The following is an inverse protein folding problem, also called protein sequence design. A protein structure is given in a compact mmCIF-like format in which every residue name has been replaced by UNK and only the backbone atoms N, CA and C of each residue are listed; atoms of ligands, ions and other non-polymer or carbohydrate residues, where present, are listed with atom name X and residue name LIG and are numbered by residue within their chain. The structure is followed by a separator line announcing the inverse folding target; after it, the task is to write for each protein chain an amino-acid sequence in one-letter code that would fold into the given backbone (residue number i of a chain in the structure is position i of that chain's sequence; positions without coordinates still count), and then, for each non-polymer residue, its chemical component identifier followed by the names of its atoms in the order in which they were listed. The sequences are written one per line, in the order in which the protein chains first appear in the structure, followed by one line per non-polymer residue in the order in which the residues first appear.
data_IF_619252794776
#
_entry.id   IF_619252794776
#
_cell.length_a   1.000
_cell.length_b   1.000
_cell.length_c   1.000
_cell.angle_alpha   90.00
_cell.angle_beta   90.00
_cell.angle_gamma   90.00
#
_symmetry.space_group_name_H-M   'P 1'
#
loop_
_entity.id
_entity.type
_entity.pdbx_description
1 polymer ?
#
# COMPACT_ATOMS: atom_id res chain seq x y z
N UNK A 1 -12.76 1.99 13.04
CA UNK A 1 -11.57 2.73 13.24
C UNK A 1 -10.23 2.27 11.89
N UNK A 2 -9.87 3.54 11.60
CA UNK A 2 -9.06 3.39 10.65
C UNK A 2 -7.36 2.80 11.33
N UNK A 3 -6.77 2.26 10.46
CA UNK A 3 -6.18 1.74 10.95
C UNK A 3 -4.72 1.82 9.81
N UNK A 4 -3.20 1.92 9.61
CA UNK A 4 -2.42 1.94 8.96
C UNK A 4 -1.81 0.59 8.81
N UNK A 5 -1.03 0.42 7.99
CA UNK A 5 0.01 -0.34 7.75
C UNK A 5 0.92 0.33 7.09
N UNK A 6 2.56 -0.01 7.85
CA UNK A 6 3.45 0.52 7.21
C UNK A 6 4.27 -1.13 6.66
N UNK A 7 4.41 -1.11 5.48
CA UNK A 7 5.08 -2.40 4.31
C UNK A 7 6.07 -1.89 3.64
N UNK A 8 7.15 -2.06 4.28
CA UNK A 8 8.36 -1.58 3.62
C UNK A 8 9.52 -2.91 3.40
N UNK A 9 10.30 -2.97 2.61
CA UNK A 9 11.24 -3.91 2.59
C UNK A 9 12.88 -2.92 2.41
N UNK A 10 13.66 -3.58 3.07
CA UNK A 10 15.14 -2.72 2.79
C UNK A 10 15.91 -3.64 1.60
N UNK A 11 15.81 -3.91 0.75
CA UNK A 11 15.94 -4.31 -1.00
C UNK A 11 14.39 -4.21 -2.13
N UNK A 12 13.61 -3.86 -1.55
CA UNK A 12 12.49 -3.34 -2.74
C UNK A 12 13.45 -1.57 -3.69
N UNK A 13 12.59 -1.64 -4.82
CA UNK A 13 13.26 -0.70 -5.54
C UNK A 13 11.39 -0.31 -6.22
N UNK A 14 12.02 1.00 -6.61
CA UNK A 14 11.07 1.31 -7.28
C UNK A 14 10.34 0.69 -8.38
N UNK A 15 11.50 -0.09 -9.32
CA UNK A 15 10.86 -1.62 -10.30
C UNK A 15 9.84 -2.20 -9.77
N UNK A 16 10.07 -3.00 -8.36
CA UNK A 16 9.51 -3.40 -7.71
C UNK A 16 8.24 -3.19 -7.58
N UNK A 17 8.15 -1.87 -6.97
CA UNK A 17 6.98 -1.09 -6.81
C UNK A 17 5.94 -1.01 -7.76
N UNK A 18 6.71 -0.62 -9.26
CA UNK A 18 5.78 -0.53 -10.23
C UNK A 18 4.90 -1.84 -10.99
N UNK A 19 5.91 -3.00 -10.85
CA UNK A 19 5.44 -3.95 -10.55
C UNK A 19 4.80 -4.66 -10.03
N UNK A 20 4.86 -4.44 -9.11
CA UNK A 20 3.39 -5.01 -8.05
C UNK A 20 2.10 -4.07 -8.34
N UNK A 21 2.22 -2.81 -8.41
CA UNK A 21 1.39 -2.04 -8.91
C UNK A 21 0.34 -2.58 -10.21
N UNK A 22 1.07 -2.77 -10.97
CA UNK A 22 0.78 -3.30 -12.43
C UNK A 22 -0.03 -4.53 -12.49
N UNK A 23 0.43 -5.48 -11.41
CA UNK A 23 -0.28 -6.42 -11.34
C UNK A 23 -1.34 -6.92 -10.60
N UNK A 24 -1.38 -5.15 -10.13
CA UNK A 24 -3.55 -5.07 -9.66
C UNK A 24 -3.75 -4.09 -10.29
N UNK A 25 -3.42 -3.61 -11.11
CA UNK A 25 -4.41 -3.01 -12.28
C UNK A 25 -4.05 -1.23 -11.85
N UNK A 26 -3.39 -0.81 -11.07
CA UNK A 26 -3.35 0.50 -10.58
C UNK A 26 -2.87 1.24 -11.60
N UNK A 27 -2.37 0.67 -12.67
CA UNK A 27 -2.14 2.38 -14.12
C UNK A 27 -3.46 2.39 -14.45
N UNK A 28 -4.69 1.41 -14.47
CA UNK A 28 -5.81 2.16 -14.77
C UNK A 28 -6.57 2.78 -13.85
N UNK A 29 -6.75 4.05 -14.03
CA UNK A 29 -7.46 5.28 -13.64
C UNK A 29 -9.10 4.49 -13.23
N UNK A 30 -9.36 3.31 -13.87
CA UNK A 30 -10.76 2.91 -13.79
C UNK A 30 -10.61 2.05 -13.41
N UNK A 31 -9.63 1.52 -12.58
CA UNK A 31 -9.61 0.32 -12.23
C UNK A 31 -10.20 -0.02 -10.40
N UNK A 32 -10.57 -0.77 -10.09
CA UNK A 32 -11.61 -0.47 -8.50
C UNK A 32 -10.24 -0.07 -7.57
N UNK A 33 -10.33 0.26 -6.40
CA UNK A 33 -9.86 0.31 -5.70
C UNK A 33 -9.91 -0.85 -4.25
N UNK A 34 -9.08 -1.49 -3.67
CA UNK A 34 -9.00 -2.62 -2.76
C UNK A 34 -10.46 -2.07 -1.86
N UNK A 35 -11.89 -3.18 -1.75
CA UNK A 35 -12.21 -2.45 -0.30
C UNK A 35 -11.83 -2.01 1.05
N UNK A 36 -11.86 -1.07 1.17
CA UNK A 36 -12.03 -0.40 2.20
C UNK A 36 -10.36 0.71 2.68
N UNK A 37 -9.77 0.51 1.72
CA UNK A 37 -8.45 1.27 1.29
C UNK A 37 -9.08 2.84 1.71
N UNK A 38 -8.31 3.69 2.25
CA UNK A 38 -8.86 4.93 2.39
C UNK A 38 -7.66 5.77 1.67
N UNK A 39 -6.18 5.26 1.59
CA UNK A 39 -5.25 6.19 1.13
C UNK A 39 -4.10 5.51 1.56
N UNK A 40 -3.54 5.51 0.15
CA UNK A 40 -1.82 4.98 0.15
C UNK A 40 -1.22 5.77 -0.69
N UNK A 41 0.31 5.91 0.81
CA UNK A 41 1.25 6.75 -0.22
C UNK A 41 2.47 5.86 -0.18
N UNK A 42 3.61 5.93 -1.20
CA UNK A 42 4.89 5.26 -1.03
C UNK A 42 5.69 6.06 -1.70
N UNK A 43 6.99 5.88 -1.50
CA UNK A 43 7.95 6.30 -1.49
C UNK A 43 9.15 5.55 -0.89
N UNK A 44 10.52 5.99 -1.72
CA UNK A 44 12.11 5.35 -0.82
C UNK A 44 12.40 5.89 0.74
N UNK A 45 13.23 4.37 0.89
CA UNK A 45 13.59 4.88 2.17
C UNK A 45 15.02 4.96 1.60
N UNK A 46 16.06 5.15 3.31
CA UNK A 46 17.42 4.86 2.31
C UNK A 46 17.76 3.56 1.98
N UNK A 47 17.16 3.07 1.91
CA UNK A 47 17.87 1.29 1.64
C UNK A 47 17.02 0.60 1.13
N UNK A 48 15.69 1.34 0.84
CA UNK A 48 14.60 0.17 0.16
C UNK A 48 12.64 0.95 0.05
N UNK A 49 12.16 0.68 0.08
CA UNK A 49 10.93 0.94 -0.11
C UNK A 49 9.83 0.87 0.83
N UNK A 50 8.86 2.13 0.62
CA UNK A 50 8.50 2.06 2.17
C UNK A 50 6.78 2.70 1.50
N UNK A 51 5.44 1.50 2.06
CA UNK A 51 4.05 1.88 1.68
C UNK A 51 3.52 2.30 2.55
N UNK A 52 2.63 3.06 3.10
CA UNK A 52 1.59 3.37 3.89
C UNK A 52 0.68 3.23 3.60
N UNK A 53 -0.57 2.31 3.59
CA UNK A 53 -1.82 2.06 3.48
C UNK A 53 -2.60 2.64 4.35
N UNK A 54 -3.58 3.15 4.30
CA UNK A 54 -4.67 3.46 5.51
C UNK A 54 -6.03 2.80 4.91
N UNK A 55 -6.50 1.99 6.63
CA UNK A 55 -7.66 1.26 5.39
C UNK A 55 -9.04 1.71 6.94
N UNK A 56 -10.36 1.70 6.53
CA UNK A 56 -10.94 1.65 7.20
C UNK A 56 -11.38 1.31 8.35
N UNK A 57 -10.69 -0.56 8.34
CA UNK A 57 -10.59 -0.96 9.54
C UNK A 57 -9.37 -2.02 9.43
N UNK A 58 -9.12 -3.06 10.32
CA UNK A 58 -8.38 -4.12 10.18
C UNK A 58 -8.51 -5.11 9.44
N UNK A 59 -10.06 -5.48 9.64
CA UNK A 59 -10.80 -6.52 9.02
C UNK A 59 -10.50 -6.02 7.16
N UNK A 60 -10.81 -5.06 6.67
CA UNK A 60 -10.93 -4.96 5.52
C UNK A 60 -9.13 -4.80 5.05
N UNK A 61 -8.14 -4.55 5.91
CA UNK A 61 -6.88 -4.73 5.64
C UNK A 61 -6.31 -5.93 5.47
N UNK A 62 -6.78 -7.26 6.19
CA UNK A 62 -6.43 -8.24 6.52
C UNK A 62 -6.87 -8.98 5.32
N UNK A 63 -8.32 -8.39 4.73
CA UNK A 63 -8.67 -8.84 3.54
C UNK A 63 -7.80 -8.88 2.22
N UNK A 64 -7.20 -8.03 2.28
CA UNK A 64 -6.56 -7.52 1.46
C UNK A 64 -5.31 -8.19 0.96
N UNK A 65 -4.38 -8.07 2.69
CA UNK A 65 -2.95 -8.41 2.33
C UNK A 65 -3.15 -10.40 2.37
N UNK A 66 -4.56 -10.74 2.89
CA UNK A 66 -4.53 -12.23 2.68
C UNK A 66 -4.69 -12.81 1.39
N UNK A 67 -5.46 -11.71 0.29
CA UNK A 67 -6.20 -12.20 -0.71
C UNK A 67 -4.75 -13.06 -1.40
N UNK A 68 -5.56 -13.90 -2.42
CA UNK A 68 -4.40 -14.07 -3.34
C UNK A 68 -3.64 -13.54 -4.46
N UNK A 69 -4.73 -12.29 -5.09
CA UNK A 69 -4.08 -11.57 -5.51
C UNK A 69 -2.89 -10.69 -4.67
N UNK A 70 -2.66 -10.13 -3.73
CA UNK A 70 -2.10 -10.14 -3.01
C UNK A 70 -0.53 -10.76 -2.84
N UNK A 71 -0.99 -11.89 -2.87
CA UNK A 71 -0.08 -12.80 -3.00
C UNK A 71 1.19 -13.34 -4.03
N UNK A 72 -0.01 -12.55 -5.14
CA UNK A 72 0.45 -13.03 -6.31
C UNK A 72 1.20 -11.89 -6.77
N UNK A 73 1.24 -10.67 -6.26
CA UNK A 73 1.50 -9.41 -6.52
C UNK A 73 2.78 -9.52 -5.59
N UNK A 74 3.38 -10.17 -4.51
CA UNK A 74 4.52 -9.84 -4.04
C UNK A 74 5.36 -10.97 -4.13
N UNK A 75 4.75 -12.14 -5.10
CA UNK A 75 5.58 -13.33 -5.28
C UNK A 75 6.76 -13.10 -6.04
N UNK A 76 8.00 -13.15 -5.60
CA UNK A 76 8.82 -13.11 -6.21
C UNK A 76 9.85 -11.39 -5.48
N UNK A 77 9.09 -11.01 -4.73
CA UNK A 77 9.75 -9.76 -4.24
C UNK A 77 10.87 -9.81 -3.29
N UNK A 78 11.51 -9.28 -3.14
CA UNK A 78 11.88 -9.43 -2.05
C UNK A 78 11.28 -9.25 -0.50
N UNK A 79 11.87 -9.57 0.70
CA UNK A 79 10.79 -9.48 1.83
C UNK A 79 10.11 -8.49 2.00
N UNK A 80 9.27 -8.36 2.79
CA UNK A 80 8.28 -6.93 3.23
C UNK A 80 8.30 -7.47 4.33
N UNK A 81 7.89 -6.38 5.46
CA UNK A 81 7.40 -6.35 6.98
C UNK A 81 6.12 -5.53 6.93
N UNK A 82 4.86 -5.89 7.71
CA UNK A 82 4.13 -5.07 8.06
C UNK A 82 3.96 -4.98 9.07
N UNK A 83 3.53 -3.21 9.59
CA UNK A 83 3.86 -3.08 10.73
C UNK A 83 2.30 -2.30 10.96
N UNK A 84 1.78 -2.75 11.58
CA UNK A 84 0.32 -2.06 12.01
C UNK A 84 0.26 -1.23 12.79
N UNK A 85 -0.38 0.25 12.56
CA UNK A 85 -0.25 1.67 13.18
C UNK A 85 -1.56 2.05 13.36
N UNK A 86 -2.81 1.60 14.72
CA UNK A 86 -3.68 2.27 15.11
C UNK A 86 -3.47 3.50 15.14
N UNK A 87 -4.49 4.34 14.25
CA UNK A 87 -4.53 5.36 14.29
C UNK A 87 -5.19 6.04 15.17
N UNK A 88 -4.73 7.18 16.30
CA UNK A 88 -5.61 7.98 16.82
C UNK A 88 -6.28 9.15 16.05
N UNK A 89 -5.55 9.43 15.14
CA UNK A 89 -6.80 10.93 14.47
C UNK A 89 -6.05 10.36 12.73
N UNK A 90 -7.46 10.72 11.89
CA UNK A 90 -6.56 11.06 10.36
C UNK A 90 -7.68 11.86 9.76
N UNK A 91 -7.17 12.62 9.47
CA UNK A 91 -8.04 13.57 8.21
C UNK A 91 -7.28 13.88 6.84
N UNK A 92 -8.61 14.27 6.02
CA UNK A 92 -7.85 14.36 4.53
C UNK A 92 -8.12 15.79 3.96
N UNK A 93 -6.93 16.06 3.71
CA UNK A 93 -6.99 17.61 3.02
C UNK A 93 -7.34 17.29 1.83
N UNK A 94 -8.19 17.88 1.63
CA UNK A 94 -8.17 18.31 0.14
C UNK A 94 -7.45 19.40 -0.51
N UNK A 95 -6.34 19.00 -1.46
CA UNK A 95 -5.65 19.63 -1.83
C UNK A 95 -4.81 19.24 -3.44
N UNK A 96 -4.58 19.98 -4.19
CA UNK A 96 -3.89 20.16 -5.60
C UNK A 96 -2.58 19.43 -5.52
N UNK A 97 -2.60 18.31 -5.77
CA UNK A 97 -0.93 17.84 -6.13
C UNK A 97 -0.56 17.87 -7.16
N UNK A 98 0.76 18.61 -7.15
CA UNK A 98 1.33 18.16 -8.30
C UNK A 98 2.00 16.42 -8.10
N UNK A 99 1.87 16.07 -9.81
CA UNK A 99 2.71 14.52 -9.82
C UNK A 99 4.08 14.64 -9.36
N UNK A 100 4.66 13.68 -8.50
CA UNK A 100 5.84 13.77 -8.35
C UNK A 100 6.50 12.97 -9.66
#
# INVERSE_FOLDING_TARGET
MAIAFVVEGANLSQADYDQAMRAINREDPNAPYPPGVIAHVAGPTENGWRVVDVWENDEAAQGFYGSELFRSMIKGLPPVSFTPWPLHRLEVYRTILQKG
#
